data_IF_672728367908
#
_entry.id   IF_672728367908
#
_cell.length_a   1.000
_cell.length_b   1.000
_cell.length_c   1.000
_cell.angle_alpha   90.00
_cell.angle_beta   90.00
_cell.angle_gamma   90.00
#
_symmetry.space_group_name_H-M   'P 1'
#
loop_
_entity.id
_entity.type
_entity.pdbx_description
1 polymer ?
#
# COMPACT_ATOMS: atom_id res chain seq x y z
N UNK A 1 13.50 9.08 15.26
CA UNK A 1 14.38 7.64 16.03
C UNK A 1 13.11 6.71 16.25
N UNK A 2 11.80 6.87 16.75
CA UNK A 2 11.04 5.50 17.27
C UNK A 2 9.91 5.24 15.99
N UNK A 3 9.40 5.95 15.12
CA UNK A 3 8.18 6.08 14.14
C UNK A 3 8.22 4.54 13.50
N UNK A 4 9.23 3.64 12.65
CA UNK A 4 8.99 2.45 12.68
C UNK A 4 8.58 1.27 13.56
N UNK A 5 8.77 1.78 15.26
CA UNK A 5 8.47 0.80 16.12
C UNK A 5 6.99 1.01 16.99
N UNK A 6 5.72 1.97 16.15
CA UNK A 6 5.24 2.01 16.97
C UNK A 6 3.86 0.81 16.24
N UNK A 7 4.00 -0.28 17.31
CA UNK A 7 2.71 -1.03 16.89
C UNK A 7 1.84 -1.02 17.76
N UNK A 8 0.30 -1.17 17.22
CA UNK A 8 -1.03 -0.62 17.36
C UNK A 8 -1.44 -1.53 18.80
N UNK A 9 -1.21 -3.34 18.31
CA UNK A 9 -1.22 -3.89 19.30
C UNK A 9 0.23 -4.82 20.00
N UNK A 10 0.04 -4.43 21.52
CA UNK A 10 0.49 -5.16 22.13
C UNK A 10 0.24 -6.31 23.15
N UNK A 11 1.33 -7.03 22.64
CA UNK A 11 0.79 -8.70 22.74
C UNK A 11 0.40 -9.08 24.53
N UNK A 12 -0.35 -9.85 24.03
CA UNK A 12 -1.24 -10.28 25.54
C UNK A 12 -0.13 -10.67 26.55
N UNK A 13 -0.40 -9.50 28.00
CA UNK A 13 0.65 -9.73 28.92
C UNK A 13 0.48 -10.79 29.69
N UNK A 14 0.69 -12.15 29.50
CA UNK A 14 0.70 -13.64 30.13
C UNK A 14 1.64 -14.75 29.67
N UNK A 15 2.84 -14.98 30.72
CA UNK A 15 3.39 -15.80 30.76
C UNK A 15 5.14 -15.94 29.43
N UNK A 16 5.72 -15.90 29.63
CA UNK A 16 6.89 -16.27 30.66
C UNK A 16 8.33 -15.27 30.25
N UNK A 17 9.11 -15.03 31.21
CA UNK A 17 11.06 -14.22 30.98
C UNK A 17 11.30 -15.34 29.98
N UNK A 18 11.53 -14.73 28.71
CA UNK A 18 12.33 -14.68 27.86
C UNK A 18 13.56 -13.77 27.84
N UNK A 19 14.52 -13.69 28.60
CA UNK A 19 15.97 -12.82 28.64
C UNK A 19 16.56 -13.80 27.27
N UNK A 20 16.31 -14.46 26.66
CA UNK A 20 16.75 -15.27 25.95
C UNK A 20 16.30 -15.33 24.01
N UNK A 21 15.14 -14.00 23.58
CA UNK A 21 14.80 -14.60 22.37
C UNK A 21 15.38 -13.27 21.83
N UNK A 22 16.40 -13.60 21.19
CA UNK A 22 17.55 -12.92 19.80
C UNK A 22 16.56 -12.82 18.56
N UNK A 23 15.69 -12.03 17.80
CA UNK A 23 15.43 -11.97 16.43
C UNK A 23 16.17 -11.88 15.55
N UNK A 24 16.35 -12.36 14.45
CA UNK A 24 17.61 -12.84 13.59
C UNK A 24 18.22 -11.05 12.78
N UNK A 25 19.58 -11.10 12.89
CA UNK A 25 20.08 -10.01 12.27
C UNK A 25 20.04 -9.88 10.77
N UNK A 26 18.98 -10.80 10.18
CA UNK A 26 17.99 -10.49 9.15
C UNK A 26 16.84 -11.08 9.00
N UNK A 27 15.73 -10.34 8.64
CA UNK A 27 14.96 -11.32 8.22
C UNK A 27 15.06 -11.71 6.67
N UNK A 28 14.35 -13.25 6.79
CA UNK A 28 14.81 -13.61 5.43
C UNK A 28 13.66 -13.22 4.65
N UNK A 29 13.34 -11.85 4.58
CA UNK A 29 12.20 -11.34 3.44
C UNK A 29 13.25 -11.56 2.05
N UNK A 30 12.74 -12.41 1.27
CA UNK A 30 13.29 -12.55 -0.39
C UNK A 30 12.89 -11.25 -0.82
N UNK A 31 13.97 -10.14 -0.99
CA UNK A 31 14.43 -8.84 -1.86
C UNK A 31 14.26 -8.84 -3.41
N UNK A 32 13.05 -10.02 -4.01
CA UNK A 32 13.21 -10.59 -5.23
C UNK A 32 12.57 -8.59 -6.17
N UNK A 33 13.45 -8.73 -6.97
CA UNK A 33 13.41 -7.30 -7.62
C UNK A 33 12.18 -7.83 -8.86
N UNK A 34 12.10 -9.05 -8.97
CA UNK A 34 11.35 -9.25 -10.12
C UNK A 34 10.12 -9.05 -10.80
N UNK A 35 9.31 -8.84 -8.88
CA UNK A 35 7.61 -8.75 -9.61
C UNK A 35 7.19 -7.21 -9.62
N UNK A 36 8.14 -6.19 -9.05
CA UNK A 36 8.92 -4.75 -9.43
C UNK A 36 8.84 -5.03 -10.79
N UNK A 37 10.00 -5.02 -11.29
CA UNK A 37 10.50 -5.13 -12.54
C UNK A 37 9.59 -5.15 -13.52
N UNK A 38 8.54 -6.51 -13.44
CA UNK A 38 7.89 -6.88 -14.33
C UNK A 38 6.58 -6.07 -14.15
N UNK A 39 6.08 -5.27 -13.57
CA UNK A 39 5.11 -4.10 -13.46
C UNK A 39 5.73 -2.63 -14.06
N UNK A 40 7.29 -2.53 -13.85
CA UNK A 40 7.18 -1.27 -13.91
C UNK A 40 7.55 -1.20 -15.87
N UNK A 41 8.15 -2.37 -16.38
CA UNK A 41 8.49 -2.41 -17.43
C UNK A 41 7.03 -2.77 -18.31
N UNK A 42 5.74 -3.41 -17.63
CA UNK A 42 4.56 -3.22 -18.35
C UNK A 42 3.80 -2.00 -18.48
N UNK A 43 4.17 -1.46 -16.88
CA UNK A 43 3.93 0.04 -17.15
C UNK A 43 3.90 1.30 -18.19
N UNK A 44 6.06 1.19 -18.14
CA UNK A 44 6.47 1.93 -19.49
C UNK A 44 5.69 1.32 -20.58
N UNK A 45 5.78 0.15 -21.08
CA UNK A 45 5.41 -0.49 -22.33
C UNK A 45 3.58 -0.25 -22.95
N UNK A 46 2.93 -0.39 -21.81
CA UNK A 46 1.84 -0.51 -22.01
C UNK A 46 1.22 1.56 -22.24
N UNK A 47 2.29 1.84 -21.00
CA UNK A 47 1.79 3.68 -21.44
C UNK A 47 2.83 4.17 -22.58
N UNK A 48 3.21 3.16 -23.43
CA UNK A 48 3.60 3.81 -24.46
C UNK A 48 2.63 3.77 -25.76
N UNK A 49 1.78 2.98 -25.16
CA UNK A 49 1.37 2.23 -26.65
C UNK A 49 0.18 3.05 -26.79
N UNK A 50 0.21 3.18 -28.45
CA UNK A 50 -0.79 4.38 -29.06
C UNK A 50 -2.19 3.24 -28.94
N UNK A 51 -3.32 3.79 -29.10
CA UNK A 51 -4.46 3.60 -29.24
C UNK A 51 -5.52 4.01 -29.99
N UNK A 52 -6.02 3.41 -30.30
CA UNK A 52 -7.12 3.87 -31.84
C UNK A 52 -7.87 5.51 -31.51
N UNK A 53 -7.78 5.74 -29.98
CA UNK A 53 -8.24 7.10 -29.75
C UNK A 53 -7.37 8.38 -28.85
N UNK A 54 -7.02 9.35 -28.63
CA UNK A 54 -6.53 10.37 -28.22
C UNK A 54 -6.63 9.87 -26.21
N UNK A 55 -7.93 9.83 -26.37
CA UNK A 55 -8.46 9.74 -25.05
C UNK A 55 -7.89 8.38 -24.74
N UNK A 56 -8.30 7.26 -24.94
CA UNK A 56 -7.67 5.54 -25.16
C UNK A 56 -6.29 6.15 -24.68
N UNK A 57 -5.18 6.56 -25.45
CA UNK A 57 -4.20 6.53 -25.22
C UNK A 57 -3.66 7.45 -24.22
N UNK A 58 -4.20 8.45 -24.00
CA UNK A 58 -4.20 9.30 -22.38
C UNK A 58 -4.68 8.50 -21.13
N UNK A 59 -5.77 7.56 -21.38
CA UNK A 59 -5.61 7.23 -20.12
C UNK A 59 -4.83 5.31 -19.95
N UNK A 60 -4.40 4.78 -21.19
CA UNK A 60 -3.31 4.06 -20.74
C UNK A 60 -2.08 4.24 -20.37
N UNK A 61 -1.88 5.66 -21.05
CA UNK A 61 -0.74 6.55 -19.80
C UNK A 61 -0.97 6.50 -18.56
N UNK A 62 -1.97 7.15 -18.28
CA UNK A 62 -2.14 7.42 -16.90
C UNK A 62 -2.27 5.90 -15.82
N UNK A 63 -3.26 4.88 -16.57
CA UNK A 63 -2.39 3.67 -15.95
C UNK A 63 -1.26 2.93 -15.65
N UNK A 64 -0.41 3.07 -16.72
CA UNK A 64 0.88 2.77 -16.74
C UNK A 64 1.74 3.48 -15.82
N UNK A 65 1.77 4.60 -15.92
CA UNK A 65 2.64 5.92 -14.88
C UNK A 65 2.56 5.59 -13.37
N UNK A 66 0.88 4.69 -12.89
CA UNK A 66 0.84 4.30 -11.96
C UNK A 66 1.55 3.22 -11.50
N UNK A 67 1.71 2.14 -12.65
CA UNK A 67 1.91 0.73 -12.07
C UNK A 67 3.36 1.47 -12.32
N UNK A 68 4.21 1.92 -12.83
CA UNK A 68 5.87 2.26 -12.63
C UNK A 68 5.71 3.33 -11.35
N UNK A 69 5.00 4.05 -10.79
CA UNK A 69 5.04 4.59 -9.24
C UNK A 69 5.36 3.61 -8.54
N UNK A 70 4.46 2.43 -8.37
CA UNK A 70 4.19 1.22 -7.39
C UNK A 70 5.76 1.20 -7.48
N UNK A 71 6.23 0.46 -8.51
CA UNK A 71 7.69 0.02 -8.99
C UNK A 71 8.96 0.71 -8.16
N UNK A 72 8.63 2.11 -8.48
CA UNK A 72 9.65 3.26 -7.53
C UNK A 72 9.09 2.93 -6.11
N UNK A 73 8.20 3.32 -5.67
CA UNK A 73 7.69 3.11 -3.80
C UNK A 73 8.16 1.83 -3.81
N UNK A 74 8.34 0.73 -4.05
CA UNK A 74 8.40 -0.88 -3.97
C UNK A 74 10.14 -1.08 -3.77
N UNK A 75 10.81 0.07 -5.00
CA UNK A 75 11.91 -0.34 -5.41
C UNK A 75 12.65 0.67 -3.61
N UNK A 76 12.11 2.09 -3.63
CA UNK A 76 12.75 2.38 -2.11
C UNK A 76 12.39 1.74 -1.06
N UNK A 77 10.85 0.88 -1.02
CA UNK A 77 11.15 -0.34 0.47
C UNK A 77 12.33 -1.25 0.52
N UNK A 78 12.47 -1.80 -0.70
CA UNK A 78 13.75 -2.59 -0.56
C UNK A 78 14.91 -2.16 -0.15
N UNK A 79 14.90 -0.31 -0.83
CA UNK A 79 16.02 0.42 -0.13
C UNK A 79 16.73 0.66 1.56
N UNK A 80 15.21 0.45 2.08
CA UNK A 80 15.04 0.89 3.85
C UNK A 80 14.90 -0.15 4.05
N UNK A 81 14.67 -1.12 3.89
CA UNK A 81 15.01 -2.81 4.45
C UNK A 81 16.18 -3.02 4.26
N UNK A 82 16.75 -3.14 3.14
CA UNK A 82 18.11 -3.07 3.19
C UNK A 82 19.30 -2.24 3.88
N UNK A 83 18.98 -1.27 3.95
CA UNK A 83 19.23 -0.25 5.13
C UNK A 83 19.00 -0.40 6.60
N UNK A 84 18.10 -0.72 6.41
CA UNK A 84 17.45 -0.66 8.52
C UNK A 84 16.70 -1.82 8.35
N UNK A 85 17.01 -3.32 8.40
CA UNK A 85 16.71 -4.72 8.53
C UNK A 85 16.01 -4.56 9.47
N UNK A 86 14.55 -4.95 9.52
CA UNK A 86 13.53 -5.31 10.46
C UNK A 86 14.05 -6.28 11.84
N UNK A 87 14.11 -5.40 12.82
CA UNK A 87 14.86 -6.34 14.33
C UNK A 87 13.68 -6.98 14.96
N UNK A 88 12.23 -6.76 15.09
CA UNK A 88 11.04 -7.43 15.36
C UNK A 88 10.77 -8.34 15.13
N UNK A 89 10.08 -9.49 15.41
CA UNK A 89 9.08 -10.86 15.13
C UNK A 89 7.70 -9.79 14.18
N UNK A 90 7.41 -8.88 14.53
CA UNK A 90 6.17 -8.06 13.59
C UNK A 90 6.51 -7.98 12.62
N UNK A 91 5.96 -7.99 11.42
CA UNK A 91 6.43 -6.81 9.81
C UNK A 91 6.31 -5.64 9.58
N UNK A 92 7.62 -5.46 9.29
CA UNK A 92 8.05 -4.08 9.35
C UNK A 92 6.58 -3.34 8.08
N UNK A 93 6.60 -1.91 8.50
CA UNK A 93 6.05 -1.46 7.47
C UNK A 93 6.50 0.10 7.10
N UNK A 94 7.18 -0.21 6.23
CA UNK A 94 7.73 1.03 5.99
C UNK A 94 6.66 2.17 5.29
N UNK A 95 6.99 3.58 5.45
CA UNK A 95 5.77 4.12 4.43
C UNK A 95 5.99 4.05 3.07
N UNK A 96 6.85 3.65 2.48
CA UNK A 96 6.88 3.24 1.01
C UNK A 96 5.45 2.43 0.35
N UNK A 97 5.27 1.68 1.27
CA UNK A 97 4.22 0.38 1.47
C UNK A 97 2.47 1.37 0.84
N UNK A 98 2.82 2.49 1.91
CA UNK A 98 1.64 2.96 1.27
C UNK A 98 1.38 3.31 0.28
N UNK A 99 2.15 3.87 -0.06
CA UNK A 99 2.37 4.81 -1.59
C UNK A 99 2.21 3.95 -2.69
N UNK A 100 3.32 2.61 -2.30
CA UNK A 100 3.02 1.35 -3.30
C UNK A 100 1.35 0.71 -3.69
N UNK A 101 1.33 0.48 -2.55
CA UNK A 101 -0.21 -0.06 -2.59
C UNK A 101 -1.09 1.04 -3.10
N UNK A 102 -1.14 2.65 -3.17
CA UNK A 102 -2.24 3.40 -3.48
C UNK A 102 -1.97 3.31 -4.99
N UNK A 103 -0.38 3.27 -5.24
CA UNK A 103 -0.34 3.52 -7.22
C UNK A 103 -0.65 2.09 -7.95
N UNK A 104 -0.78 1.19 -6.91
CA UNK A 104 -1.09 -0.11 -7.45
C UNK A 104 -2.62 -0.67 -7.73
N UNK A 105 -3.47 0.14 -6.42
CA UNK A 105 -5.24 -0.03 -6.62
C UNK A 105 -5.25 1.05 -7.62
N UNK A 106 -4.51 1.93 -7.47
CA UNK A 106 -5.54 3.23 -8.40
C UNK A 106 -4.56 2.89 -9.85
N UNK A 107 -3.50 2.34 -10.52
CA UNK A 107 -3.24 1.98 -11.52
C UNK A 107 -4.59 0.51 -12.13
N UNK A 108 -4.74 -0.42 -10.74
CA UNK A 108 -5.42 -1.50 -11.66
C UNK A 108 -6.86 -0.86 -11.66
N UNK A 109 -7.37 0.07 -11.31
CA UNK A 109 -8.96 0.60 -11.38
C UNK A 109 -8.86 1.13 -12.56
N UNK A 110 -7.83 2.00 -13.01
CA UNK A 110 -7.87 2.85 -14.17
C UNK A 110 -7.70 1.96 -15.03
N UNK A 111 -7.08 1.01 -15.13
CA UNK A 111 -6.74 0.09 -16.31
C UNK A 111 -8.23 -0.79 -16.45
N UNK A 112 -8.93 -1.24 -15.30
CA UNK A 112 -10.18 -1.75 -15.78
C UNK A 112 -11.08 -0.82 -16.37
N UNK A 113 -10.69 0.52 -15.99
CA UNK A 113 -11.86 2.19 -16.53
C UNK A 113 -11.46 2.10 -17.92
N UNK A 114 -9.95 1.81 -18.56
CA UNK A 114 -9.69 1.86 -19.91
C UNK A 114 -10.54 0.52 -20.65
N UNK A 115 -11.71 -0.16 -20.52
CA UNK A 115 -12.34 -0.59 -21.34
C UNK A 115 -12.99 0.72 -22.67
N UNK A 116 -13.11 -0.26 -24.00
CA UNK A 116 -13.43 -0.05 -25.43
C UNK A 116 -15.03 1.02 -25.25
N UNK A 117 -16.11 0.20 -24.28
CA UNK A 117 -17.10 0.80 -23.71
C UNK A 117 -16.85 1.65 -23.15
N UNK A 118 -16.05 1.88 -22.25
CA UNK A 118 -16.02 3.03 -21.04
C UNK A 118 -15.21 4.39 -22.10
N UNK A 119 -14.29 4.02 -22.64
CA UNK A 119 -13.94 5.20 -23.79
C UNK A 119 -14.58 5.30 -24.78
N UNK A 120 -15.77 5.18 -25.21
CA UNK A 120 -16.60 5.54 -26.21
C UNK A 120 -17.61 6.29 -25.15
N UNK A 121 -17.99 6.26 -24.27
CA UNK A 121 -18.74 6.55 -23.37
C UNK A 121 -18.10 7.94 -23.27
N UNK A 122 -16.68 8.46 -22.40
CA UNK A 122 -16.31 9.24 -22.48
C UNK A 122 -16.01 10.49 -23.86
N UNK A 123 -15.98 9.81 -24.98
CA UNK A 123 -15.89 10.95 -26.13
C UNK A 123 -17.42 10.75 -26.28
N UNK A 124 -18.26 10.24 -26.23
CA UNK A 124 -19.27 10.41 -26.80
C UNK A 124 -20.11 11.93 -26.06
N UNK A 125 -19.89 11.88 -24.58
CA UNK A 125 -20.04 12.94 -23.33
C UNK A 125 -18.93 13.92 -23.43
N UNK A 126 -17.96 13.94 -24.32
CA UNK A 126 -17.05 14.81 -24.53
C UNK A 126 -16.06 14.72 -22.53
N UNK A 127 -15.88 13.76 -22.19
CA UNK A 127 -14.84 13.65 -21.06
C UNK A 127 -13.95 13.35 -21.04
N UNK A 128 -12.68 13.89 -20.57
CA UNK A 128 -11.24 14.47 -20.60
C UNK A 128 -10.64 12.71 -19.88
N UNK A 129 -9.67 12.64 -19.89
CA UNK A 129 -9.02 11.31 -19.45
C UNK A 129 -8.86 11.59 -18.02
N UNK A 130 -8.22 13.12 -17.70
CA UNK A 130 -8.66 13.67 -16.49
C UNK A 130 -9.50 13.14 -15.89
N UNK A 131 -10.62 12.90 -15.80
CA UNK A 131 -12.15 12.81 -15.23
C UNK A 131 -11.59 11.58 -14.35
N UNK A 132 -11.73 10.44 -15.37
CA UNK A 132 -11.82 9.24 -14.86
C UNK A 132 -10.31 8.76 -14.09
N UNK A 133 -9.09 9.63 -14.12
CA UNK A 133 -8.11 9.34 -13.28
C UNK A 133 -8.82 10.38 -11.74
N UNK A 134 -9.25 10.80 -11.95
CA UNK A 134 -9.14 11.87 -10.58
C UNK A 134 -10.28 11.07 -9.67
N UNK A 135 -11.51 10.32 -10.55
CA UNK A 135 -12.06 9.84 -9.68
C UNK A 135 -11.89 8.23 -9.37
N UNK A 136 -10.93 7.42 -10.25
CA UNK A 136 -9.91 6.26 -10.10
C UNK A 136 -9.43 6.91 -8.31
N UNK A 137 -8.39 7.71 -8.60
CA UNK A 137 -7.60 7.88 -7.38
C UNK A 137 -8.40 8.63 -6.02
N UNK A 138 -9.35 9.07 -6.50
CA UNK A 138 -10.20 9.60 -5.51
C UNK A 138 -10.99 8.32 -4.65
N UNK A 139 -11.64 7.36 -5.52
CA UNK A 139 -11.70 6.08 -5.14
C UNK A 139 -11.64 5.25 -4.01
N UNK A 140 -10.22 4.94 -4.69
CA UNK A 140 -8.71 4.42 -4.22
C UNK A 140 -8.53 4.93 -2.73
N UNK A 141 -8.38 6.33 -2.51
CA UNK A 141 -8.08 6.88 -1.47
C UNK A 141 -8.85 6.36 -0.50
N UNK A 142 -10.20 6.70 -1.06
CA UNK A 142 -11.53 6.59 -0.03
C UNK A 142 -11.69 5.53 0.63
N UNK A 143 -11.44 4.23 -0.44
CA UNK A 143 -11.09 2.68 0.40
C UNK A 143 -9.99 2.31 1.37
N UNK A 144 -8.98 3.05 0.76
CA UNK A 144 -7.68 3.26 1.75
C UNK A 144 -7.80 3.78 2.87
N UNK A 145 -8.38 4.82 2.76
CA UNK A 145 -8.80 5.72 4.46
C UNK A 145 -9.69 5.34 4.59
N UNK A 146 -11.12 3.99 4.56
CA UNK A 146 -12.00 3.19 5.00
C UNK A 146 -11.14 1.70 5.56
N UNK A 147 -10.38 1.53 4.83
CA UNK A 147 -9.57 0.30 5.55
C UNK A 147 -8.55 0.87 7.16
N UNK A 148 -7.66 1.78 6.73
CA UNK A 148 -7.27 2.67 7.85
C UNK A 148 -8.27 2.92 9.07
N UNK A 149 -9.39 3.53 8.76
CA UNK A 149 -10.25 3.64 9.88
C UNK A 149 -11.09 2.45 10.82
N UNK A 150 -10.81 1.08 9.96
CA UNK A 150 -11.63 0.19 10.35
C UNK A 150 -10.55 -0.80 11.65
N UNK A 151 -9.29 -0.28 11.09
CA UNK A 151 -7.94 -0.86 11.51
C UNK A 151 -7.97 -0.17 12.96
N UNK A 152 -7.97 1.49 12.67
CA UNK A 152 -7.72 2.22 13.84
C UNK A 152 -9.15 2.00 14.65
N UNK A 153 -10.32 1.47 14.61
CA UNK A 153 -11.26 1.69 14.95
C UNK A 153 -11.17 -0.06 16.02
N UNK A 154 -10.76 -0.95 15.38
CA UNK A 154 -10.32 -2.09 16.15
C UNK A 154 -9.41 -2.15 17.10
N UNK A 155 -8.01 -1.41 16.91
CA UNK A 155 -7.25 -1.00 17.73
C UNK A 155 -7.74 -0.24 18.89
N UNK A 156 -8.61 1.08 19.15
CA UNK A 156 -9.04 1.54 19.73
C UNK A 156 -9.54 0.68 20.58
N UNK A 157 -10.48 -0.25 20.48
CA UNK A 157 -11.54 -0.78 21.21
C UNK A 157 -10.29 -1.80 22.17
N UNK A 158 -9.43 -2.65 21.31
CA UNK A 158 -8.73 -3.42 21.72
C UNK A 158 -8.09 -2.81 23.02
N UNK A 159 -7.09 -1.72 22.72
CA UNK A 159 -6.39 -0.73 24.12
C UNK A 159 -7.25 -0.68 24.79
N UNK A 160 -8.76 -0.10 24.75
CA UNK A 160 -9.43 0.16 25.67
C UNK A 160 -10.10 -1.28 26.83
N UNK A 161 -9.87 -2.35 26.05
CA UNK A 161 -10.50 -3.53 26.91
C UNK A 161 -8.72 -3.98 27.91
N UNK A 162 -7.80 -3.96 27.33
CA UNK A 162 -6.89 -4.23 27.82
C UNK A 162 -6.17 -3.36 29.00
N UNK A 163 -6.60 -2.10 29.04
CA UNK A 163 -6.20 -1.60 29.59
C UNK A 163 -6.74 -2.63 31.28
N UNK A 164 -5.47 -2.32 32.05
CA UNK A 164 -5.29 -3.37 33.31
C UNK A 164 -6.03 -2.71 34.52
N UNK A 165 -7.38 -3.81 34.04
CA UNK A 165 -8.15 -3.30 35.96
C UNK A 165 -7.16 -3.32 37.28
N UNK A 166 -7.14 -2.12 37.70
CA UNK A 166 -6.43 -1.58 38.91
C UNK A 166 -6.70 -2.59 40.31
N UNK A 167 -5.54 -3.56 40.30
CA UNK A 167 -5.99 -4.69 41.28
C UNK A 167 -6.13 -4.31 42.51
N UNK A 168 -7.34 -4.08 43.29
CA UNK A 168 -7.27 -3.52 44.56
C UNK A 168 -6.37 -3.79 45.70
N UNK A 169 -5.30 -2.49 46.07
CA UNK A 169 -4.26 -2.97 46.82
C UNK A 169 -5.36 -3.24 48.38
N UNK A 170 -5.90 -4.55 48.81
CA UNK A 170 -6.54 -4.52 49.96
C UNK A 170 -5.39 -4.65 51.21
N UNK A 171 -5.50 -3.89 52.16
CA UNK A 171 -4.66 -3.91 53.26
C UNK A 171 -4.02 -4.90 53.97
#
# INVERSE_FOLDING_TARGET
RGWLNSTVLEASAHQTSDEAWQPPKSQRLSLNPMPALVILLLGMMMGSHHQDSMTSTMVHKQWGNMMVGFALARGMTYVLLYLKPPTSYLPARPPTEIIAAFCLISGGLIFMLSTRNVIEAMEHYQLDAMFTFTVGLGFSAFIMAYEVLIIALKACTVKRIQRPRLKPRFP
#
